data_IF_271484184668
#
_entry.id   IF_271484184668
#
_cell.length_a   1.000
_cell.length_b   1.000
_cell.length_c   1.000
_cell.angle_alpha   90.00
_cell.angle_beta   90.00
_cell.angle_gamma   90.00
#
_symmetry.space_group_name_H-M   'P 1'
#
loop_
_entity.id
_entity.type
_entity.pdbx_description
1 polymer ?
#
# COMPACT_ATOMS: atom_id res chain seq x y z
N UNK A 1 -2.71 43.57 -29.65
CA UNK A 1 -3.66 43.87 -28.82
C UNK A 1 -4.59 42.61 -28.26
N UNK A 2 -3.34 42.76 -26.72
CA UNK A 2 -3.81 41.38 -25.89
C UNK A 2 -5.17 41.22 -25.08
N UNK A 3 -6.06 40.54 -25.48
CA UNK A 3 -7.48 39.97 -24.64
C UNK A 3 -6.68 39.74 -23.48
N UNK A 4 -6.85 40.10 -22.33
CA UNK A 4 -7.00 40.31 -21.06
C UNK A 4 -8.46 39.28 -21.18
N UNK A 5 -8.20 38.10 -20.83
CA UNK A 5 -9.57 37.17 -20.44
C UNK A 5 -9.85 37.89 -19.26
N UNK A 6 -11.31 37.94 -19.75
CA UNK A 6 -12.13 38.61 -18.24
C UNK A 6 -12.26 37.67 -16.96
N UNK A 7 -12.65 38.12 -15.66
CA UNK A 7 -12.72 36.86 -14.61
C UNK A 7 -13.78 36.69 -14.39
N UNK A 8 -14.36 36.71 -15.24
CA UNK A 8 -16.26 36.24 -15.33
C UNK A 8 -15.91 34.73 -15.70
N UNK A 9 -15.58 33.98 -16.87
CA UNK A 9 -15.95 33.02 -17.29
C UNK A 9 -15.13 31.67 -16.12
N UNK A 10 -14.51 32.02 -15.05
CA UNK A 10 -14.06 31.31 -14.45
C UNK A 10 -14.90 30.69 -13.41
N UNK A 11 -15.44 31.50 -13.22
CA UNK A 11 -16.86 31.89 -11.80
C UNK A 11 -17.97 30.63 -12.36
N UNK A 12 -18.27 30.79 -13.36
CA UNK A 12 -19.26 30.29 -14.15
C UNK A 12 -18.87 28.88 -13.69
N UNK A 13 -17.50 28.34 -14.44
CA UNK A 13 -17.49 26.59 -14.60
C UNK A 13 -17.33 26.22 -13.32
N UNK A 14 -17.17 26.96 -11.89
CA UNK A 14 -16.91 26.45 -10.85
C UNK A 14 -18.07 26.33 -9.82
N UNK A 15 -19.73 26.79 -10.33
CA UNK A 15 -20.68 27.22 -9.48
C UNK A 15 -21.28 26.09 -9.08
N UNK A 16 -21.56 24.94 -10.08
CA UNK A 16 -21.88 23.57 -9.52
C UNK A 16 -20.74 22.46 -9.15
N UNK A 17 -19.52 22.56 -9.30
CA UNK A 17 -18.82 22.06 -8.55
C UNK A 17 -18.51 21.51 -7.27
N UNK A 18 -18.64 20.59 -7.48
CA UNK A 18 -18.85 19.48 -5.61
C UNK A 18 -17.18 19.46 -5.35
N UNK A 19 -16.82 20.41 -4.27
CA UNK A 19 -15.38 20.18 -3.76
C UNK A 19 -15.60 18.97 -2.69
N UNK A 20 -15.01 17.76 -2.56
CA UNK A 20 -14.75 17.08 -1.81
C UNK A 20 -13.46 17.01 -1.44
N UNK A 21 -12.52 17.16 0.42
CA UNK A 21 -11.46 16.63 0.73
C UNK A 21 -11.52 14.94 1.00
N UNK A 22 -10.95 14.37 0.22
CA UNK A 22 -10.65 13.05 0.52
C UNK A 22 -9.88 13.26 2.26
N UNK A 23 -9.18 14.18 2.30
CA UNK A 23 -8.75 13.43 3.70
C UNK A 23 -9.80 13.68 4.93
N UNK A 24 -10.72 14.60 4.72
CA UNK A 24 -11.72 14.91 5.99
C UNK A 24 -12.44 13.20 5.53
N UNK A 25 -12.92 13.13 4.41
CA UNK A 25 -13.93 12.08 4.22
C UNK A 25 -13.76 10.38 4.22
N UNK A 26 -12.46 10.62 3.90
CA UNK A 26 -11.79 8.92 3.20
C UNK A 26 -10.68 8.47 5.05
N UNK A 27 -10.77 9.31 5.74
CA UNK A 27 -10.09 9.22 7.10
C UNK A 27 -11.14 8.47 8.19
N UNK A 28 -11.17 7.28 7.81
CA UNK A 28 -11.92 6.11 9.34
C UNK A 28 -11.55 6.42 10.30
N UNK A 29 -9.86 7.00 10.44
CA UNK A 29 -9.64 6.44 12.00
C UNK A 29 -10.14 7.92 12.42
N UNK A 30 -9.90 8.88 12.00
CA UNK A 30 -10.10 10.12 12.23
C UNK A 30 -11.46 10.57 12.70
N UNK A 31 -12.45 9.98 11.96
CA UNK A 31 -14.38 9.65 12.28
C UNK A 31 -14.22 8.80 13.37
N UNK A 32 -13.26 7.70 13.99
CA UNK A 32 -13.11 6.96 14.90
C UNK A 32 -14.44 6.02 14.54
N UNK A 33 -14.39 5.47 13.32
CA UNK A 33 -14.98 4.09 12.58
C UNK A 33 -14.15 2.94 12.63
N UNK A 34 -13.09 3.16 12.74
CA UNK A 34 -12.02 2.10 12.85
C UNK A 34 -11.09 2.43 14.05
N UNK A 35 -10.18 1.53 14.56
CA UNK A 35 -9.72 1.23 15.19
C UNK A 35 -7.94 2.05 14.41
N UNK A 36 -6.83 2.64 15.16
CA UNK A 36 -5.39 2.48 13.92
C UNK A 36 -4.90 1.12 14.10
N UNK A 37 -4.15 0.91 12.90
CA UNK A 37 -3.21 -0.40 12.48
C UNK A 37 -2.43 -0.07 13.64
N UNK A 38 -2.62 -1.62 14.29
CA UNK A 38 -1.34 -1.67 15.69
C UNK A 38 0.33 -1.71 14.94
N UNK A 39 0.82 -0.62 15.85
CA UNK A 39 2.71 -0.79 15.66
C UNK A 39 3.37 -2.23 15.93
N UNK A 40 4.08 -2.42 14.94
CA UNK A 40 4.88 -3.84 15.24
C UNK A 40 6.61 -3.25 14.52
N UNK A 41 6.86 -3.87 15.06
CA UNK A 41 8.70 -4.14 14.64
C UNK A 41 8.98 -5.43 14.88
N UNK A 42 9.41 -6.08 13.79
CA UNK A 42 10.39 -7.32 13.67
C UNK A 42 11.78 -7.23 14.15
N UNK A 43 12.19 -7.92 14.61
CA UNK A 43 13.54 -7.94 15.60
C UNK A 43 14.36 -8.05 13.80
N UNK A 44 16.22 -8.08 14.34
CA UNK A 44 16.43 -8.34 13.43
C UNK A 44 16.62 -9.80 12.85
N UNK A 45 16.61 -10.62 13.82
CA UNK A 45 16.70 -11.52 13.41
C UNK A 45 16.05 -12.56 12.10
N UNK A 46 14.85 -11.60 12.65
CA UNK A 46 13.61 -12.22 11.09
C UNK A 46 13.94 -12.17 9.48
N UNK A 47 14.69 -10.47 9.53
CA UNK A 47 15.37 -10.73 8.13
C UNK A 47 16.83 -11.43 7.75
N UNK A 48 17.28 -12.02 8.72
CA UNK A 48 18.66 -12.76 8.37
C UNK A 48 18.55 -14.21 7.75
N UNK A 49 16.98 -14.10 7.34
CA UNK A 49 17.32 -16.04 7.26
C UNK A 49 18.17 -15.97 5.82
N UNK A 50 19.03 -17.29 6.38
CA UNK A 50 20.05 -17.62 4.83
C UNK A 50 19.26 -18.66 4.05
N UNK A 51 18.42 -18.71 4.20
CA UNK A 51 17.50 -19.52 2.74
C UNK A 51 16.25 -18.32 1.81
N UNK A 52 16.56 -18.47 0.58
CA UNK A 52 15.52 -18.40 -0.23
C UNK A 52 13.58 -18.08 0.39
N UNK A 53 12.79 -17.20 0.56
CA UNK A 53 11.47 -17.22 1.15
C UNK A 53 10.57 -16.11 1.17
N UNK A 54 9.85 -16.05 1.32
CA UNK A 54 8.69 -15.06 1.14
C UNK A 54 7.97 -15.33 2.88
N UNK A 55 8.48 -13.75 3.58
CA UNK A 55 8.01 -14.07 5.29
C UNK A 55 7.19 -13.20 5.13
N UNK A 56 5.83 -13.21 5.74
CA UNK A 56 4.54 -12.55 5.63
C UNK A 56 5.47 -11.03 6.85
N UNK A 57 4.97 -9.87 6.55
CA UNK A 57 4.88 -8.79 7.59
C UNK A 57 3.68 -8.92 8.86
N UNK A 58 3.18 -9.85 9.00
CA UNK A 58 2.19 -10.26 9.63
C UNK A 58 1.72 -9.59 11.14
N UNK A 59 0.46 -9.29 11.18
CA UNK A 59 0.01 -7.84 12.48
C UNK A 59 -1.98 -8.75 12.45
N UNK A 60 -1.96 -9.74 11.79
CA UNK A 60 -3.56 -10.31 11.69
C UNK A 60 -3.67 -11.11 12.77
N UNK A 61 -3.02 -11.25 13.70
CA UNK A 61 -3.49 -11.50 15.17
C UNK A 61 -3.90 -10.38 15.87
N UNK A 62 -3.15 -9.14 16.21
CA UNK A 62 -3.81 -7.79 17.12
C UNK A 62 -5.08 -7.35 16.47
N UNK A 63 -5.29 -7.59 14.51
CA UNK A 63 -6.37 -6.76 14.16
C UNK A 63 -7.70 -8.05 13.62
N UNK A 64 -7.42 -8.98 14.37
CA UNK A 64 -8.61 -10.06 14.35
C UNK A 64 -8.63 -10.22 12.61
N UNK A 65 -7.89 -10.40 11.91
CA UNK A 65 -7.85 -10.50 10.62
C UNK A 65 -7.67 -12.24 10.03
N UNK A 66 -8.70 -12.83 9.55
CA UNK A 66 -8.99 -13.97 9.30
C UNK A 66 -7.34 -14.82 8.25
N UNK A 67 -6.79 -14.32 8.09
CA UNK A 67 -5.62 -14.51 7.19
C UNK A 67 -4.87 -13.26 7.09
N UNK A 68 -2.84 -13.53 7.10
CA UNK A 68 -2.21 -12.99 7.15
C UNK A 68 -2.76 -11.54 6.50
N UNK A 69 -2.01 -10.39 7.40
CA UNK A 69 -2.37 -8.95 6.90
C UNK A 69 -1.41 -7.83 7.56
N UNK A 70 -1.23 -6.73 7.16
CA UNK A 70 0.04 -6.07 7.47
C UNK A 70 -0.76 -4.62 7.86
N UNK A 71 -1.83 -4.56 7.29
CA UNK A 71 -2.87 -3.56 7.10
C UNK A 71 -4.56 -4.11 6.88
N UNK A 72 -5.34 -3.56 6.93
CA UNK A 72 -6.34 -3.26 6.43
C UNK A 72 -6.31 -3.72 4.68
N UNK A 73 -6.82 -4.55 3.70
CA UNK A 73 -6.99 -5.00 2.82
C UNK A 73 -5.12 -5.28 2.04
N UNK A 74 -4.35 -4.95 2.82
CA UNK A 74 -2.76 -5.11 2.46
C UNK A 74 -1.97 -6.28 3.02
N UNK A 75 -1.17 -7.14 2.44
CA UNK A 75 -0.34 -7.67 3.08
C UNK A 75 0.96 -7.75 2.15
N UNK A 76 1.68 -6.63 3.11
CA UNK A 76 3.57 -6.76 3.22
C UNK A 76 4.66 -8.01 3.88
N UNK A 77 5.37 -8.16 2.24
CA UNK A 77 6.03 -9.38 2.73
C UNK A 77 7.68 -9.20 2.44
N UNK A 78 8.33 -9.69 3.40
CA UNK A 78 9.66 -9.72 3.33
C UNK A 78 10.51 -10.90 2.27
N UNK A 79 10.78 -10.62 1.13
CA UNK A 79 11.27 -11.49 0.17
C UNK A 79 12.77 -11.58 0.49
N UNK A 80 13.13 -12.78 0.73
CA UNK A 80 14.91 -13.22 0.13
C UNK A 80 14.72 -14.11 -1.00
N UNK A 81 16.07 -13.73 -1.89
CA UNK A 81 16.49 -14.60 -3.09
C UNK A 81 17.87 -15.03 -2.90
N UNK A 82 18.20 -16.23 -2.11
CA UNK A 82 19.68 -16.46 -2.04
C UNK A 82 20.37 -16.75 -3.46
N UNK A 83 19.12 -18.17 -3.65
CA UNK A 83 20.16 -18.58 -5.04
C UNK A 83 18.42 -19.05 -6.19
N UNK A 84 18.67 -19.16 -7.14
CA UNK A 84 17.62 -19.56 -8.10
C UNK A 84 16.21 -18.25 -8.53
N UNK A 85 15.20 -19.03 -8.49
CA UNK A 85 13.89 -17.80 -8.69
C UNK A 85 13.01 -18.21 -7.36
N UNK A 86 11.81 -17.39 -7.19
CA UNK A 86 11.16 -17.84 -6.48
C UNK A 86 9.50 -16.99 -7.00
N UNK A 87 8.64 -18.37 -6.55
CA UNK A 87 7.46 -17.70 -7.20
C UNK A 87 6.47 -16.83 -6.10
N UNK A 88 5.57 -15.69 -6.50
CA UNK A 88 4.36 -15.62 -5.50
C UNK A 88 3.18 -16.01 -6.00
N UNK A 89 2.25 -16.26 -5.18
CA UNK A 89 0.92 -16.71 -5.17
C UNK A 89 0.34 -16.14 -4.55
N UNK A 90 0.03 -15.09 -3.73
CA UNK A 90 -0.77 -14.25 -2.83
C UNK A 90 -2.54 -13.96 -3.78
N UNK A 91 -3.49 -14.33 -3.55
CA UNK A 91 -4.56 -14.04 -3.30
C UNK A 91 -4.64 -12.41 -3.41
N UNK A 92 -4.44 -11.75 -4.44
CA UNK A 92 -4.25 -10.12 -4.59
C UNK A 92 -4.93 -9.35 -6.14
N UNK A 93 -5.10 -8.21 -5.94
CA UNK A 93 -5.74 -7.46 -7.33
C UNK A 93 -4.44 -7.44 -7.81
N UNK A 94 -3.64 -7.22 -7.08
CA UNK A 94 -2.16 -6.53 -7.60
C UNK A 94 -1.30 -6.61 -6.32
N UNK A 95 0.11 -7.14 -7.31
CA UNK A 95 1.67 -7.24 -6.49
C UNK A 95 2.32 -5.89 -6.44
N UNK A 96 2.89 -5.73 -6.21
CA UNK A 96 4.36 -4.56 -5.67
C UNK A 96 5.33 -5.09 -5.49
N UNK A 97 6.56 -4.73 -6.03
CA UNK A 97 7.84 -5.19 -5.44
C UNK A 97 8.89 -4.10 -5.57
N UNK A 98 9.63 -4.13 -4.01
CA UNK A 98 10.63 -3.01 -3.84
C UNK A 98 12.08 -3.76 -3.82
N UNK A 99 12.86 -3.65 -4.63
CA UNK A 99 14.22 -4.08 -3.99
C UNK A 99 15.02 -2.73 -3.74
N UNK A 100 15.10 -3.23 -1.83
CA UNK A 100 15.91 -2.62 -1.25
C UNK A 100 17.53 -3.23 -0.96
N UNK A 101 18.36 -4.03 -1.62
CA UNK A 101 19.21 -4.91 -1.78
C UNK A 101 19.27 -5.70 -2.68
N UNK A 102 20.37 -5.84 -3.73
CA UNK A 102 20.33 -6.47 -4.74
C UNK A 102 19.95 -5.98 -6.19
N UNK A 103 19.69 -7.34 -7.01
CA UNK A 103 19.18 -6.83 -8.20
C UNK A 103 18.79 -8.16 -8.62
N UNK A 104 17.45 -8.10 -9.73
CA UNK A 104 16.77 -9.19 -10.08
C UNK A 104 15.68 -8.72 -10.96
N UNK A 105 14.81 -9.98 -12.11
CA UNK A 105 13.67 -9.90 -12.46
C UNK A 105 12.75 -9.99 -12.47
N UNK A 106 11.46 -9.52 -12.65
CA UNK A 106 10.35 -10.33 -12.52
C UNK A 106 9.78 -10.77 -13.86
N UNK A 107 9.11 -11.44 -13.83
CA UNK A 107 8.30 -12.41 -15.08
C UNK A 107 7.02 -12.23 -14.28
N UNK A 108 5.90 -11.75 -14.94
CA UNK A 108 4.50 -11.63 -14.97
C UNK A 108 3.91 -12.89 -15.63
N UNK A 109 3.52 -13.77 -15.40
CA UNK A 109 2.66 -14.69 -16.11
C UNK A 109 0.98 -13.88 -15.96
N UNK A 110 0.41 -13.35 -17.03
CA UNK A 110 -0.73 -13.05 -17.06
C UNK A 110 -1.72 -14.61 -17.59
#
# INVERSE_FOLDING_TARGET
MNKKSSPSLLGDLTKEALYYDYASTANPIFAGLIPPVPYHSFSPDFFQQKTSGILPLDVSQKMKCPGPATSPALLANFVRIVKGTLKTNALATSQLFFVFQGSGRTEACG
#
